data_IF_827052642046
#
_entry.id   IF_827052642046
#
_cell.length_a   1.000
_cell.length_b   1.000
_cell.length_c   1.000
_cell.angle_alpha   90.00
_cell.angle_beta   90.00
_cell.angle_gamma   90.00
#
_symmetry.space_group_name_H-M   'P 1'
#
loop_
_entity.id
_entity.type
_entity.pdbx_description
1 polymer ?
#
# COMPACT_ATOMS: atom_id res chain seq x y z
N UNK A 1 20.68 19.16 22.53
CA UNK A 1 20.84 19.45 20.90
C UNK A 1 19.84 18.81 20.07
N UNK A 2 18.91 19.57 19.95
CA UNK A 2 17.50 19.05 19.16
C UNK A 2 17.89 19.30 17.64
N UNK A 3 17.83 17.89 17.14
CA UNK A 3 17.84 17.74 15.72
C UNK A 3 17.24 18.48 14.91
N UNK A 4 17.26 19.67 14.11
CA UNK A 4 16.08 19.93 13.49
C UNK A 4 16.30 18.90 11.87
N UNK A 5 14.65 18.70 11.97
CA UNK A 5 14.21 18.00 11.30
C UNK A 5 14.66 18.58 9.93
N UNK A 6 14.77 17.51 8.40
CA UNK A 6 14.71 18.52 7.09
C UNK A 6 13.28 18.86 6.90
N UNK A 7 13.01 19.72 6.03
CA UNK A 7 11.97 19.91 5.43
C UNK A 7 11.56 18.81 4.14
N UNK A 8 10.74 18.04 4.19
CA UNK A 8 10.35 17.64 3.12
C UNK A 8 10.91 15.92 3.69
N UNK A 9 10.38 15.73 5.06
CA UNK A 9 10.13 13.70 4.75
C UNK A 9 9.29 13.57 5.86
N UNK A 10 8.28 13.23 4.73
CA UNK A 10 6.62 12.27 5.59
C UNK A 10 7.12 11.36 6.94
N UNK A 11 6.44 11.06 7.75
CA UNK A 11 6.45 10.32 8.31
C UNK A 11 6.44 8.45 7.69
N UNK A 12 7.61 7.70 8.29
CA UNK A 12 8.22 6.22 7.75
C UNK A 12 6.63 5.66 7.80
N UNK A 13 5.62 5.49 8.76
CA UNK A 13 4.42 5.10 8.65
C UNK A 13 3.44 5.89 7.82
N UNK A 14 3.68 6.70 7.47
CA UNK A 14 2.58 7.52 6.74
C UNK A 14 2.95 6.89 4.70
N UNK A 15 4.22 6.95 4.53
CA UNK A 15 5.00 6.50 3.53
C UNK A 15 4.78 4.84 3.15
N UNK A 16 4.96 3.56 4.56
CA UNK A 16 4.80 2.54 3.70
C UNK A 16 3.06 2.15 4.25
N UNK A 17 2.20 3.03 4.48
CA UNK A 17 1.07 2.89 4.37
C UNK A 17 0.51 2.87 3.05
N UNK A 18 1.06 4.40 2.57
CA UNK A 18 0.66 4.67 0.71
C UNK A 18 0.56 3.82 0.04
N UNK A 19 2.21 2.97 0.22
CA UNK A 19 3.17 2.05 -0.63
C UNK A 19 2.37 0.57 -0.15
N UNK A 20 1.61 -0.28 0.85
CA UNK A 20 0.74 -0.95 1.35
C UNK A 20 -0.38 -0.76 0.49
N UNK A 21 -0.95 0.15 0.72
CA UNK A 21 -2.78 0.04 0.02
C UNK A 21 -2.70 0.83 -1.65
N UNK A 22 -1.86 1.12 -1.96
CA UNK A 22 -1.33 1.17 -3.76
C UNK A 22 -1.31 -0.16 -3.89
N UNK A 23 -0.29 -0.49 -3.92
CA UNK A 23 0.41 -1.68 -4.31
C UNK A 23 -1.34 -3.05 -3.65
N UNK A 24 -1.79 -3.05 -2.77
CA UNK A 24 -2.49 -4.40 -2.59
C UNK A 24 -3.94 -3.91 -3.69
N UNK A 25 -3.77 -2.98 -3.61
CA UNK A 25 -5.27 -2.23 -5.14
C UNK A 25 -4.90 -2.83 -6.34
N UNK A 26 -3.37 -2.81 -6.66
CA UNK A 26 -3.11 -2.98 -7.73
C UNK A 26 -2.71 -4.29 -8.25
N UNK A 27 -2.26 -5.10 -6.84
CA UNK A 27 -2.26 -6.70 -7.12
C UNK A 27 -3.08 -7.29 -7.01
N UNK A 28 -4.32 -7.12 -6.12
CA UNK A 28 -5.37 -7.89 -6.16
C UNK A 28 -5.81 -8.57 -7.73
N UNK A 29 -6.06 -9.96 -7.68
CA UNK A 29 -6.75 -10.30 -8.47
C UNK A 29 -8.30 -9.81 -8.86
N UNK A 30 -8.55 -9.47 -9.58
CA UNK A 30 -10.07 -9.00 -10.31
C UNK A 30 -11.28 -9.79 -9.65
N UNK A 31 -10.94 -11.21 -10.20
CA UNK A 31 -12.38 -12.37 -9.82
C UNK A 31 -12.16 -12.49 -7.93
N UNK A 32 -11.20 -12.36 -7.75
CA UNK A 32 -11.21 -12.37 -6.20
C UNK A 32 -11.76 -11.51 -5.75
N UNK A 33 -11.16 -10.14 -6.40
CA UNK A 33 -11.90 -8.57 -5.79
C UNK A 33 -13.23 -8.61 -5.91
N UNK A 34 -13.97 -8.99 -6.69
CA UNK A 34 -15.40 -8.70 -6.89
C UNK A 34 -16.17 -10.10 -6.05
N UNK A 35 -15.84 -11.22 -5.72
CA UNK A 35 -16.32 -12.60 -5.57
C UNK A 35 -16.14 -12.13 -3.87
N UNK A 36 -15.35 -11.06 -3.26
CA UNK A 36 -14.71 -10.98 -1.85
C UNK A 36 -14.66 -9.64 -1.30
N UNK A 37 -15.53 -8.62 -2.09
CA UNK A 37 -15.64 -6.87 -2.63
C UNK A 37 -15.19 -6.74 -1.06
N UNK A 38 -16.95 -7.05 -0.14
CA UNK A 38 -17.00 -5.93 1.12
C UNK A 38 -16.10 -6.90 2.08
N UNK A 39 -15.08 -7.74 1.86
CA UNK A 39 -14.21 -8.21 2.92
C UNK A 39 -12.73 -7.59 2.83
N UNK A 40 -12.52 -7.05 1.39
CA UNK A 40 -11.28 -6.50 0.80
C UNK A 40 -11.72 -4.97 1.62
N UNK A 41 -12.68 -4.43 0.97
CA UNK A 41 -13.14 -2.64 1.38
C UNK A 41 -12.89 -2.85 3.10
N UNK A 42 -13.35 -3.64 4.06
CA UNK A 42 -13.19 -3.89 5.26
C UNK A 42 -11.76 -3.80 5.74
N UNK A 43 -10.68 -4.68 4.89
CA UNK A 43 -9.39 -4.64 5.12
C UNK A 43 -8.95 -3.38 5.27
N UNK A 44 -9.19 -2.96 3.83
CA UNK A 44 -8.11 -1.47 3.56
C UNK A 44 -8.52 -0.33 4.33
N UNK A 45 -10.50 -0.53 4.69
CA UNK A 45 -10.57 0.81 5.89
C UNK A 45 -10.61 0.73 7.06
N UNK A 46 -9.75 -0.76 7.59
CA UNK A 46 -9.82 -1.01 8.90
C UNK A 46 -7.67 -0.45 8.93
N UNK A 47 -7.30 -1.17 7.45
CA UNK A 47 -5.69 0.11 7.79
C UNK A 47 -5.49 1.40 7.94
N UNK A 48 -6.98 1.87 7.79
CA UNK A 48 -6.52 3.15 7.54
C UNK A 48 -6.90 4.11 9.20
N UNK A 49 -7.61 2.94 9.46
CA UNK A 49 -8.13 3.67 10.78
C UNK A 49 -6.71 2.82 12.45
N UNK A 50 -5.98 2.30 11.52
CA UNK A 50 -4.69 1.85 12.54
C UNK A 50 -3.32 3.13 12.36
N UNK A 51 -3.74 4.08 11.49
CA UNK A 51 -2.66 5.19 11.08
C UNK A 51 -2.49 6.03 12.64
N UNK A 52 -1.21 5.95 13.26
CA UNK A 52 -1.15 6.68 14.71
C UNK A 52 -0.86 7.84 15.04
N UNK A 53 -1.21 8.45 13.67
CA UNK A 53 -1.50 10.45 14.48
C UNK A 53 -3.01 10.42 14.33
N UNK A 54 -3.57 10.73 15.52
CA UNK A 54 -4.80 11.07 15.89
C UNK A 54 -5.75 11.82 15.18
N UNK A 55 -4.81 13.15 14.82
CA UNK A 55 -5.67 14.06 13.68
C UNK A 55 -5.75 13.41 12.06
N UNK A 56 -4.77 12.61 11.87
CA UNK A 56 -4.67 12.03 10.64
C UNK A 56 -6.11 10.89 10.69
N UNK A 57 -5.78 10.02 11.57
CA UNK A 57 -6.92 9.25 11.73
C UNK A 57 -8.40 10.20 11.76
N UNK A 58 -8.67 11.13 12.25
CA UNK A 58 -9.84 11.86 12.48
C UNK A 58 -10.08 12.38 10.87
N UNK A 59 -9.22 12.72 10.58
CA UNK A 59 -9.41 13.08 8.64
C UNK A 59 -9.84 11.66 8.00
N UNK A 60 -9.06 10.99 8.34
CA UNK A 60 -8.90 9.62 7.75
C UNK A 60 -11.08 9.23 7.67
N UNK A 61 -11.13 9.23 8.70
CA UNK A 61 -12.55 8.75 9.35
C UNK A 61 -14.02 9.56 8.35
N UNK A 62 -13.24 10.90 8.68
CA UNK A 62 -14.45 11.97 8.33
C UNK A 62 -14.09 11.73 6.33
N UNK A 63 -13.35 11.37 5.84
CA UNK A 63 -12.85 11.28 4.83
C UNK A 63 -14.06 10.24 3.93
N UNK A 64 -13.59 8.74 4.73
CA UNK A 64 -14.61 7.57 4.64
C UNK A 64 -16.09 7.75 4.60
N UNK A 65 -16.37 8.35 5.24
CA UNK A 65 -17.68 9.08 5.64
C UNK A 65 -18.47 9.81 5.15
N UNK A 66 -17.36 10.67 4.49
CA UNK A 66 -17.84 11.53 2.93
C UNK A 66 -18.14 10.89 2.09
N UNK A 67 -17.41 10.07 1.29
CA UNK A 67 -16.87 8.65 0.63
C UNK A 67 -16.97 7.78 0.64
N UNK A 68 -18.44 7.04 0.88
CA UNK A 68 -18.49 5.67 1.84
C UNK A 68 -17.63 5.03 0.76
N UNK A 69 -16.37 3.58 1.03
CA UNK A 69 -16.07 2.89 -0.14
C UNK A 69 -16.72 1.81 -0.40
N UNK A 70 -17.81 1.30 0.24
CA UNK A 70 -18.59 0.32 0.31
C UNK A 70 -19.64 0.81 -0.86
N UNK A 71 -20.47 2.05 -1.27
CA UNK A 71 -20.74 2.86 -2.04
C UNK A 71 -20.12 2.97 -3.62
N UNK A 72 -19.14 3.62 -3.41
CA UNK A 72 -18.14 3.98 -4.45
C UNK A 72 -17.40 3.13 -5.37
N UNK A 73 -17.15 2.12 -4.57
CA UNK A 73 -16.07 0.92 -5.29
C UNK A 73 -17.00 -0.67 -5.81
N UNK A 74 -16.75 -0.97 -6.82
CA UNK A 74 -17.50 -1.51 -7.20
C UNK A 74 -17.00 -2.85 -8.02
N UNK A 75 -15.18 -2.21 -8.86
CA UNK A 75 -14.50 -3.02 -9.29
C UNK A 75 -12.82 -2.37 -8.91
N UNK A 76 -11.83 -3.69 -9.36
CA UNK A 76 -10.51 -3.06 -9.16
C UNK A 76 -10.17 -1.41 -9.32
N UNK A 77 -10.22 -0.91 -10.90
CA UNK A 77 -10.32 0.60 -11.43
C UNK A 77 -10.57 1.47 -10.38
N UNK A 78 -11.82 1.23 -9.71
CA UNK A 78 -12.59 1.91 -9.24
C UNK A 78 -11.72 2.37 -7.40
N UNK A 79 -11.24 0.77 -7.24
CA UNK A 79 -10.80 0.52 -6.01
C UNK A 79 -9.28 1.17 -5.90
N UNK A 80 -8.55 1.26 -7.06
CA UNK A 80 -7.57 2.01 -7.29
C UNK A 80 -7.40 3.46 -7.35
N UNK A 81 -8.49 3.54 -8.31
CA UNK A 81 -9.03 5.25 -8.21
C UNK A 81 -8.98 5.85 -6.60
N UNK A 82 -9.96 5.39 -6.45
CA UNK A 82 -10.72 5.52 -4.99
C UNK A 82 -9.11 6.23 -3.87
N UNK A 83 -8.01 5.34 -4.02
CA UNK A 83 -7.38 5.28 -2.95
C UNK A 83 -6.28 6.63 -3.65
N UNK A 84 -6.13 6.47 -4.62
CA UNK A 84 -5.57 8.02 -5.20
C UNK A 84 -6.21 8.95 -4.94
N UNK A 85 -7.57 9.05 -5.10
CA UNK A 85 -8.16 10.51 -4.84
C UNK A 85 -7.78 10.11 -3.18
N UNK A 86 -7.97 9.66 -2.83
CA UNK A 86 -7.91 9.64 -1.09
C UNK A 86 -6.41 9.86 -0.62
N UNK A 87 -5.65 9.62 -1.16
CA UNK A 87 -4.43 9.93 -1.30
C UNK A 87 -3.81 11.90 -1.36
N UNK A 88 -4.72 12.18 -2.66
CA UNK A 88 -4.23 13.81 -3.26
C UNK A 88 -4.69 14.59 -1.83
N UNK A 89 -6.28 13.86 -1.30
CA UNK A 89 -6.86 14.63 -0.56
C UNK A 89 -6.32 14.75 0.77
N UNK A 90 -5.66 13.18 1.25
CA UNK A 90 -4.50 13.15 2.39
C UNK A 90 -3.54 14.10 2.20
N UNK A 91 -2.79 14.33 1.04
CA UNK A 91 -1.69 15.16 0.47
C UNK A 91 -2.03 16.62 1.14
N UNK A 92 -3.10 17.25 0.50
CA UNK A 92 -3.33 18.50 0.14
C UNK A 92 -4.20 18.75 1.73
N UNK A 93 -4.17 18.23 2.90
CA UNK A 93 -4.85 18.35 3.90
C UNK A 93 -3.33 18.36 5.12
N UNK A 94 -2.69 18.15 4.49
CA UNK A 94 -1.22 18.12 5.02
C UNK A 94 -0.24 18.95 4.53
N UNK A 95 -0.39 19.56 3.68
CA UNK A 95 0.46 20.54 2.82
C UNK A 95 -0.90 20.84 1.84
N UNK A 96 -1.12 22.15 2.07
CA UNK A 96 -1.97 22.79 1.15
C UNK A 96 -1.57 23.51 -0.03
N UNK A 97 -0.38 23.20 0.27
CA UNK A 97 0.58 24.26 -1.27
C UNK A 97 1.05 23.32 -1.99
N UNK A 98 0.81 21.64 -1.81
CA UNK A 98 1.14 20.29 -2.41
C UNK A 98 0.74 20.51 -3.45
N UNK A 99 0.99 20.08 -4.74
CA UNK A 99 0.09 19.92 -6.23
C UNK A 99 -0.56 18.25 -6.08
N UNK A 100 -1.57 18.01 -6.65
CA UNK A 100 -2.24 16.82 -6.91
C UNK A 100 -1.09 15.89 -7.68
N UNK A 101 -0.82 14.94 -7.31
CA UNK A 101 -0.37 13.84 -8.07
C UNK A 101 -0.61 13.65 -9.48
N UNK A 102 0.27 13.53 -10.30
CA UNK A 102 -0.77 13.12 -11.83
C UNK A 102 -0.79 11.90 -11.28
N UNK A 103 -2.10 10.96 -11.84
CA UNK A 103 -2.72 9.40 -12.40
C UNK A 103 -1.58 8.59 -12.61
N UNK A 104 -0.69 9.05 -13.74
CA UNK A 104 0.35 8.04 -13.89
C UNK A 104 1.17 7.77 -12.94
N UNK A 105 1.56 8.03 -11.70
CA UNK A 105 2.10 7.90 -10.62
C UNK A 105 1.92 6.06 -9.95
N UNK A 106 0.46 6.16 -10.07
CA UNK A 106 0.14 4.80 -9.76
C UNK A 106 0.24 3.23 -11.01
N UNK A 107 0.98 3.41 -11.69
CA UNK A 107 1.88 2.71 -12.77
C UNK A 107 2.80 1.98 -11.89
N UNK A 108 3.65 2.91 -11.34
CA UNK A 108 5.08 2.34 -10.35
C UNK A 108 4.63 1.26 -9.65
N UNK A 109 3.43 0.85 -9.47
CA UNK A 109 2.62 0.11 -8.27
C UNK A 109 2.75 -1.21 -8.89
N UNK A 110 2.50 -1.63 -10.63
CA UNK A 110 2.90 -2.52 -11.27
C UNK A 110 3.83 -3.39 -11.17
N UNK A 111 4.93 -2.61 -10.72
CA UNK A 111 6.45 -3.13 -10.55
C UNK A 111 6.82 -3.34 -9.03
N UNK A 112 5.98 -3.31 -8.15
CA UNK A 112 5.88 -3.23 -6.90
C UNK A 112 6.30 -4.46 -6.65
N UNK A 113 7.32 -5.15 -5.66
CA UNK A 113 7.24 -5.98 -4.89
C UNK A 113 6.52 -6.75 -3.91
N UNK A 114 5.42 -7.25 -3.69
CA UNK A 114 4.10 -6.99 -2.77
C UNK A 114 4.61 -7.57 -1.21
N UNK A 115 5.55 -9.00 -1.57
CA UNK A 115 6.02 -9.30 -0.39
C UNK A 115 6.89 -8.24 0.43
N UNK A 116 8.23 -7.63 -0.42
CA UNK A 116 8.60 -6.97 0.56
C UNK A 116 7.70 -5.70 1.34
N UNK A 117 6.91 -5.23 0.27
CA UNK A 117 6.12 -4.44 1.21
C UNK A 117 5.30 -4.67 2.11
N UNK A 118 4.50 -5.24 2.15
CA UNK A 118 4.07 -6.03 3.60
C UNK A 118 5.12 -6.81 4.33
N UNK A 119 6.09 -6.84 4.17
CA UNK A 119 7.31 -7.61 5.31
C UNK A 119 7.32 -5.61 6.04
N UNK A 120 7.56 -4.72 4.91
CA UNK A 120 7.54 -3.25 5.64
C UNK A 120 6.92 -2.52 6.34
N UNK A 121 5.81 -2.95 5.54
CA UNK A 121 4.33 -2.31 6.39
C UNK A 121 4.08 -2.83 7.64
N UNK A 122 4.46 -4.12 8.05
CA UNK A 122 4.43 -4.79 9.19
C UNK A 122 5.21 -4.49 10.55
N UNK A 123 6.79 -4.52 9.90
CA UNK A 123 7.78 -4.00 10.67
C UNK A 123 7.51 -2.83 11.17
N UNK A 124 7.03 -1.58 10.29
CA UNK A 124 6.62 -0.38 10.43
C UNK A 124 5.33 -0.36 11.60
N UNK A 125 4.53 -0.94 11.80
CA UNK A 125 3.49 -1.06 12.80
C UNK A 125 3.58 -2.12 14.09
N UNK A 126 4.55 -2.62 13.92
CA UNK A 126 4.98 -3.22 15.09
C UNK A 126 5.95 -2.92 16.37
N UNK A 127 6.73 -2.09 15.45
CA UNK A 127 7.46 -1.33 16.29
C UNK A 127 7.36 -0.12 17.49
N UNK A 128 5.96 -0.11 17.56
CA UNK A 128 4.94 0.71 18.06
C UNK A 128 4.79 0.24 19.59
N UNK A 129 5.40 0.62 20.61
CA UNK A 129 5.41 0.40 22.04
C UNK A 129 4.36 1.50 22.64
N UNK A 130 3.38 1.13 23.38
CA UNK A 130 2.27 1.42 23.73
C UNK A 130 2.81 2.47 24.42
N UNK A 131 2.11 3.50 24.49
CA UNK A 131 2.57 5.04 25.61
C UNK A 131 1.27 4.82 26.94
N UNK A 132 1.26 5.33 27.88
CA UNK A 132 -0.02 4.76 28.79
C UNK A 132 -1.07 5.57 28.30
N UNK A 133 -1.43 6.54 27.38
CA UNK A 133 -1.82 7.64 27.04
C UNK A 133 -2.84 7.25 25.65
N UNK A 134 -1.85 6.40 24.51
CA UNK A 134 -2.93 5.42 23.79
C UNK A 134 -2.69 4.21 23.43
N UNK A 135 -2.68 3.36 24.70
CA UNK A 135 -2.66 1.96 24.85
C UNK A 135 -3.78 1.55 24.33
N UNK A 136 -4.81 2.07 24.70
CA UNK A 136 -6.32 1.26 23.85
C UNK A 136 -6.04 1.45 22.44
N UNK A 137 -5.83 2.17 21.40
CA UNK A 137 -5.18 2.28 20.27
C UNK A 137 -4.29 1.73 19.42
N UNK A 138 -3.57 1.46 20.53
CA UNK A 138 -2.05 0.25 20.21
C UNK A 138 -2.85 -1.04 20.42
N UNK A 139 -3.40 -1.40 20.90
CA UNK A 139 -3.67 -3.15 21.42
C UNK A 139 -4.83 -3.14 19.88
N UNK A 140 -5.59 -2.05 19.53
CA UNK A 140 -7.05 -2.10 18.81
C UNK A 140 -5.94 -1.96 17.31
N UNK A 141 -5.04 -1.39 17.10
CA UNK A 141 -3.93 -1.19 15.85
C UNK A 141 -3.29 -2.61 15.46
N UNK A 142 -2.81 -3.12 16.63
CA UNK A 142 -1.74 -4.27 17.01
C UNK A 142 -3.01 -5.73 16.07
N UNK A 143 -4.83 -5.80 16.84
CA UNK A 143 -5.30 -6.41 16.03
C UNK A 143 -5.72 -6.37 14.81
N UNK A 144 -6.02 -5.27 14.11
CA UNK A 144 -6.21 -5.01 12.69
C UNK A 144 -5.02 -5.52 11.96
N UNK A 145 -3.79 -5.11 12.20
CA UNK A 145 -3.00 -5.67 11.99
C UNK A 145 -2.82 -7.08 11.69
N UNK A 146 -2.65 -7.91 12.77
CA UNK A 146 -2.67 -9.03 12.58
C UNK A 146 -3.76 -9.88 12.15
N UNK A 147 -5.13 -9.48 11.89
CA UNK A 147 -5.78 -9.46 11.01
C UNK A 147 -6.07 -9.12 9.34
N UNK A 148 -4.91 -8.00 8.92
CA UNK A 148 -4.58 -7.88 8.14
C UNK A 148 -3.60 -8.76 7.44
N UNK A 149 -2.63 -9.10 8.44
CA UNK A 149 -1.71 -10.29 7.70
C UNK A 149 -2.12 -11.56 7.67
N UNK A 150 -2.99 -12.37 8.53
CA UNK A 150 -3.26 -13.42 8.15
C UNK A 150 -4.83 -13.20 7.03
N UNK A 151 -5.05 -12.27 6.54
CA UNK A 151 -6.11 -12.10 5.34
C UNK A 151 -5.02 -12.13 4.33
N UNK A 152 -3.70 -11.68 4.64
CA UNK A 152 -2.75 -12.05 3.55
C UNK A 152 -2.48 -12.98 3.60
N UNK A 153 -1.40 -13.48 4.02
CA UNK A 153 -1.27 -15.23 3.93
C UNK A 153 -2.11 -16.23 3.61
N UNK A 154 -3.79 -16.12 4.16
CA UNK A 154 -4.45 -17.32 3.51
C UNK A 154 -4.76 -16.81 2.12
N UNK A 155 -5.07 -15.53 1.75
CA UNK A 155 -4.95 -15.21 0.22
C UNK A 155 -3.67 -15.04 -0.65
N UNK A 156 -2.65 -15.18 0.07
CA UNK A 156 -1.34 -14.88 -0.99
C UNK A 156 -1.50 -14.96 -2.22
N UNK A 157 -1.92 -16.19 -3.02
CA UNK A 157 -2.03 -16.31 -4.51
C UNK A 157 -2.72 -15.76 -5.22
N UNK A 158 -3.54 -14.60 -4.32
CA UNK A 158 -4.55 -13.88 -5.18
C UNK A 158 -3.53 -12.55 -5.45
N UNK A 159 -2.49 -12.11 -4.53
CA UNK A 159 -1.69 -11.12 -4.97
C UNK A 159 -0.33 -11.24 -5.92
N UNK A 160 -0.29 -12.39 -6.32
CA UNK A 160 0.90 -13.26 -6.62
C UNK A 160 0.85 -12.99 -8.20
N UNK A 161 1.99 -12.34 -9.20
CA UNK A 161 1.77 -11.94 -10.64
C UNK A 161 1.35 -13.81 -11.18
N UNK A 162 0.24 -14.13 -12.44
CA UNK A 162 0.40 -15.59 -12.47
C UNK A 162 1.55 -14.92 -13.87
N UNK A 163 1.91 -16.22 -13.21
CA UNK A 163 3.14 -16.66 -14.44
C UNK A 163 2.34 -16.18 -16.00
N UNK A 164 2.75 -15.58 -16.85
CA UNK A 164 2.28 -16.18 -18.25
C UNK A 164 3.34 -17.04 -19.21
N UNK A 165 2.19 -18.04 -18.85
CA UNK A 165 2.72 -18.90 -19.61
C UNK A 165 3.13 -18.56 -20.55
N UNK A 166 4.27 -18.37 -21.34
CA UNK A 166 4.41 -18.07 -23.32
C UNK A 166 3.63 -18.73 -23.91
N UNK A 167 2.96 -18.39 -24.40
CA UNK A 167 2.15 -19.47 -25.55
C UNK A 167 3.42 -20.05 -26.13
N UNK A 168 4.03 -21.38 -26.76
CA UNK A 168 4.52 -21.96 -27.39
C UNK A 168 4.01 -21.94 -28.59
N UNK A 169 4.33 -20.73 -29.74
CA UNK A 169 4.31 -20.98 -30.90
C UNK A 169 4.79 -19.85 -31.27
N UNK A 170 6.19 -19.99 -31.46
CA UNK A 170 7.23 -19.58 -33.03
C UNK A 170 8.17 -20.25 -33.05
N UNK A 171 8.74 -21.25 -34.02
CA UNK A 171 9.59 -21.68 -34.44
C UNK A 171 11.58 -20.49 -34.06
N UNK A 172 12.24 -21.87 -33.47
CA UNK A 172 13.82 -20.92 -33.20
C UNK A 172 13.89 -20.87 -34.89
N UNK A 173 15.09 -19.71 -35.17
CA UNK A 173 16.43 -19.92 -35.12
C UNK A 173 17.45 -19.56 -34.13
N UNK A 174 18.66 -20.31 -33.99
CA UNK A 174 19.95 -20.43 -33.35
C UNK A 174 20.57 -18.99 -33.62
N UNK A 175 21.27 -18.63 -32.56
CA UNK A 175 22.70 -18.56 -32.50
C UNK A 175 23.16 -17.45 -30.89
N UNK A 176 24.56 -17.85 -30.27
CA UNK A 176 25.07 -18.07 -29.11
C UNK A 176 25.63 -16.43 -28.73
N UNK A 177 25.66 -16.31 -27.38
CA UNK A 177 26.60 -15.66 -26.93
C UNK A 177 26.18 -15.42 -25.01
N UNK A 178 27.49 -14.85 -24.85
CA UNK A 178 27.33 -15.13 -23.48
C UNK A 178 27.12 -14.56 -22.38
N UNK A 179 26.93 -15.00 -21.10
CA UNK A 179 26.46 -14.34 -19.50
C UNK A 179 28.01 -13.73 -19.41
N UNK A 180 27.34 -12.68 -18.45
CA UNK A 180 28.15 -12.61 -17.11
C UNK A 180 26.85 -12.05 -15.67
N UNK A 181 27.28 -12.93 -14.58
CA UNK A 181 26.83 -12.82 -13.53
C UNK A 181 26.78 -11.30 -12.53
N UNK A 182 26.11 -10.79 -11.91
CA UNK A 182 26.59 -10.03 -10.86
C UNK A 182 25.14 -10.30 -10.03
N UNK A 183 25.43 -10.20 -8.84
CA UNK A 183 24.94 -10.42 -7.43
C UNK A 183 24.61 -9.29 -6.95
N UNK A 184 23.78 -7.93 -6.88
CA UNK A 184 23.88 -6.88 -6.12
C UNK A 184 22.53 -6.64 -5.17
N UNK A 185 22.93 -6.60 -3.77
CA UNK A 185 22.01 -6.61 -2.87
C UNK A 185 22.05 -5.23 -2.76
N UNK A 186 21.01 -4.48 -3.37
CA UNK A 186 20.58 -3.00 -3.55
C UNK A 186 19.57 -2.91 -2.62
N UNK A 187 20.11 -1.71 -1.68
CA UNK A 187 20.01 -1.29 -0.50
C UNK A 187 19.32 0.09 -1.11
N UNK A 188 17.34 -0.03 -1.17
CA UNK A 188 16.45 0.61 -1.64
C UNK A 188 16.60 1.70 -0.71
N UNK A 189 17.13 3.45 -1.33
CA UNK A 189 16.88 4.05 -0.76
C UNK A 189 15.55 4.39 -1.24
N UNK A 190 14.10 4.89 -0.07
CA UNK A 190 12.60 5.21 -1.21
C UNK A 190 12.70 6.60 -1.07
N UNK A 191 13.10 6.91 -2.51
CA UNK A 191 13.55 8.44 -3.09
C UNK A 191 11.58 8.37 -3.81
N UNK A 192 11.31 9.49 -3.48
CA UNK A 192 10.09 10.42 -4.13
C UNK A 192 8.31 9.86 -4.84
N UNK A 193 8.02 10.03 -3.59
CA UNK A 193 6.58 10.69 -3.88
C UNK A 193 6.37 11.68 -2.72
N UNK A 194 6.50 13.06 -2.51
CA UNK A 194 5.94 13.85 -1.42
C UNK A 194 4.72 14.51 -1.70
#
# INVERSE_FOLDING_TARGET
MSSKKSPGQGKPWGRITWYFIHTFCERIDETFFIGNREKVLNVLSNVCSMIPCPTCRAHSSQYLKKNPLMKIVRNKDELKAYFFRFHNHATLNGNPSARPADPSVIEMYKQANFKRIVDAFRAEYIKKSPTRLDYAHTLYAQRILNDTISFLNTNQRWFMVKKVQPTNNEQQPTNNEQQPTNNEKENITFSIVE
#
